data_IF_894190716936
#
_entry.id   IF_894190716936
#
_cell.length_a   1.000
_cell.length_b   1.000
_cell.length_c   1.000
_cell.angle_alpha   90.00
_cell.angle_beta   90.00
_cell.angle_gamma   90.00
#
_symmetry.space_group_name_H-M   'P 1'
#
loop_
_entity.id
_entity.type
_entity.pdbx_description
1 polymer ?
#
# COMPACT_ATOMS: atom_id res chain seq x y z
N UNK A 1 -4.24 -2.22 17.97
CA UNK A 1 -4.98 -1.75 16.79
C UNK A 1 -4.63 -2.28 15.65
N UNK A 2 -5.64 -3.28 15.11
CA UNK A 2 -5.40 -4.12 14.01
C UNK A 2 -5.70 -3.47 12.74
N UNK A 3 -5.01 -3.11 11.69
CA UNK A 3 -5.61 -2.57 10.78
C UNK A 3 -6.01 -3.94 9.84
N UNK A 4 -7.15 -3.38 9.35
CA UNK A 4 -7.82 -4.53 8.22
C UNK A 4 -6.80 -5.00 7.20
N UNK A 5 -6.72 -6.24 6.99
CA UNK A 5 -5.64 -7.05 5.85
C UNK A 5 -3.94 -6.84 6.61
N UNK A 6 -3.68 -6.30 7.18
CA UNK A 6 -2.82 -6.64 8.13
C UNK A 6 -2.18 -7.37 9.71
N UNK A 7 -0.88 -8.08 9.40
CA UNK A 7 -0.51 -8.50 10.70
C UNK A 7 0.72 -7.67 11.40
N UNK A 8 0.25 -7.48 12.59
CA UNK A 8 1.11 -6.38 13.38
C UNK A 8 2.37 -7.24 13.77
N UNK A 9 3.18 -6.70 13.49
CA UNK A 9 4.79 -7.33 13.77
C UNK A 9 5.50 -6.26 14.78
N UNK A 10 5.15 -5.26 14.68
CA UNK A 10 5.58 -4.09 16.49
C UNK A 10 4.13 -3.49 16.69
N UNK A 11 3.69 -3.58 17.66
CA UNK A 11 2.46 -2.70 17.82
C UNK A 11 2.41 -2.09 18.90
N UNK A 12 2.11 -0.70 19.12
CA UNK A 12 2.45 0.41 20.35
C UNK A 12 1.60 -0.87 21.92
N UNK A 13 2.44 -0.04 23.09
CA UNK A 13 1.68 -1.13 24.70
C UNK A 13 2.75 -2.06 24.94
N UNK A 14 2.24 -2.80 26.01
CA UNK A 14 3.17 -3.54 26.73
C UNK A 14 2.65 -5.14 26.24
N UNK A 15 1.41 -4.88 25.71
CA UNK A 15 0.65 -6.65 25.13
C UNK A 15 0.12 -6.77 24.26
N UNK A 16 1.21 -6.66 22.92
CA UNK A 16 0.12 -7.02 21.58
C UNK A 16 -0.12 -8.09 21.48
N UNK A 17 -0.92 -7.86 20.59
CA UNK A 17 -1.56 -9.29 20.33
C UNK A 17 -0.95 -10.13 19.86
N UNK A 18 0.32 -11.53 19.65
CA UNK A 18 0.78 -12.41 18.84
C UNK A 18 -0.10 -12.26 17.39
N UNK A 19 0.94 -12.42 16.73
CA UNK A 19 2.13 -12.57 16.50
C UNK A 19 3.25 -11.36 16.58
N UNK A 20 2.85 -10.18 16.77
CA UNK A 20 3.43 -8.82 17.09
C UNK A 20 3.94 -8.42 19.10
N UNK A 21 5.17 -7.94 18.70
CA UNK A 21 6.28 -7.67 19.87
C UNK A 21 5.98 -6.37 20.03
N UNK A 22 5.74 -6.13 21.13
CA UNK A 22 6.03 -4.57 21.98
C UNK A 22 7.36 -4.00 21.68
N UNK A 23 7.53 -2.52 20.97
CA UNK A 23 8.68 -1.77 21.09
C UNK A 23 9.74 -2.20 22.46
N UNK A 24 11.25 -2.26 22.10
CA UNK A 24 11.59 -2.26 22.89
C UNK A 24 13.64 -1.64 22.47
N UNK A 25 13.78 -0.63 23.17
CA UNK A 25 14.57 0.35 22.26
C UNK A 25 16.03 -0.57 22.89
N UNK A 26 16.03 -1.49 23.45
CA UNK A 26 17.37 -2.12 24.27
C UNK A 26 17.70 -3.30 23.08
N UNK A 27 16.51 -3.60 22.24
CA UNK A 27 17.21 -4.35 21.42
C UNK A 27 17.51 -3.55 20.24
N UNK A 28 17.65 -2.75 20.12
CA UNK A 28 18.70 -1.46 18.96
C UNK A 28 19.92 -1.14 19.32
N UNK A 29 20.88 -1.28 18.55
CA UNK A 29 22.07 -0.67 18.52
C UNK A 29 22.12 0.56 17.18
N UNK A 30 23.28 1.00 17.46
CA UNK A 30 23.64 2.30 16.78
C UNK A 30 25.34 1.25 15.75
N UNK A 31 24.37 1.96 14.31
CA UNK A 31 25.81 1.58 13.18
C UNK A 31 25.83 2.60 12.49
N UNK A 32 26.65 3.64 13.19
CA UNK A 32 26.51 5.05 12.41
C UNK A 32 27.88 5.39 11.77
N UNK A 33 28.16 6.56 10.68
CA UNK A 33 29.40 6.57 10.18
C UNK A 33 30.56 6.91 11.02
N UNK A 34 30.46 6.87 12.26
CA UNK A 34 31.28 7.00 13.04
C UNK A 34 32.61 5.74 12.73
N UNK A 35 31.85 4.58 12.44
CA UNK A 35 32.89 3.28 12.41
C UNK A 35 33.48 4.01 11.15
N UNK A 36 33.87 4.98 10.23
CA UNK A 36 34.43 5.30 9.38
C UNK A 36 34.94 6.27 9.63
N UNK A 37 34.88 7.01 11.20
CA UNK A 37 34.99 8.79 11.52
C UNK A 37 34.35 9.57 10.77
N UNK A 38 33.36 9.24 10.83
CA UNK A 38 31.91 10.47 10.90
C UNK A 38 31.88 10.98 11.81
N UNK A 39 31.06 12.04 11.81
CA UNK A 39 30.24 12.39 13.08
C UNK A 39 28.89 12.46 12.93
N UNK A 40 27.65 11.92 12.39
CA UNK A 40 26.73 11.38 12.64
C UNK A 40 26.35 10.35 13.45
N UNK A 41 25.14 10.39 13.68
CA UNK A 41 24.99 9.71 15.20
C UNK A 41 23.27 9.10 15.19
N UNK A 42 23.02 8.47 15.67
CA UNK A 42 21.37 8.11 16.36
C UNK A 42 21.38 7.56 17.62
N UNK A 43 20.10 7.34 17.88
CA UNK A 43 19.72 6.99 19.48
C UNK A 43 18.26 6.33 18.86
N UNK A 44 18.12 5.37 19.85
CA UNK A 44 16.18 4.79 19.84
C UNK A 44 15.98 5.07 21.11
N UNK A 45 14.89 5.35 21.25
CA UNK A 45 13.97 5.46 22.57
C UNK A 45 12.66 5.35 22.65
N UNK A 46 12.35 4.89 23.57
CA UNK A 46 10.78 4.36 24.10
C UNK A 46 9.86 6.06 24.63
N UNK A 47 8.79 6.54 23.55
CA UNK A 47 7.98 7.10 24.30
C UNK A 47 5.99 6.92 24.90
N UNK A 48 6.19 6.91 26.29
CA UNK A 48 5.07 6.10 26.58
C UNK A 48 3.98 7.96 26.49
N UNK A 49 2.93 7.24 25.97
CA UNK A 49 1.72 8.11 26.18
C UNK A 49 0.87 7.86 27.30
N UNK A 50 0.35 8.35 28.54
CA UNK A 50 -0.73 8.32 29.04
C UNK A 50 -1.95 7.63 28.53
N UNK A 51 -2.47 6.34 29.01
CA UNK A 51 -2.08 5.12 29.61
C UNK A 51 -0.85 4.84 29.34
N UNK A 52 -0.07 4.61 30.52
CA UNK A 52 1.14 3.31 30.19
C UNK A 52 1.25 2.50 29.90
N UNK A 53 0.38 2.13 28.72
CA UNK A 53 0.00 1.01 27.60
C UNK A 53 0.41 1.40 26.15
N UNK A 54 0.71 2.73 25.69
CA UNK A 54 1.26 3.01 25.05
C UNK A 54 2.32 3.53 24.40
N UNK A 55 3.23 2.86 23.76
CA UNK A 55 4.56 2.57 23.53
C UNK A 55 5.22 2.84 22.14
N UNK A 56 5.24 4.15 21.36
CA UNK A 56 5.79 4.59 20.57
C UNK A 56 7.48 4.04 20.19
N UNK A 57 7.82 3.85 19.12
CA UNK A 57 9.28 4.25 19.12
C UNK A 57 9.97 5.04 18.31
N UNK A 58 11.15 6.27 18.95
CA UNK A 58 11.45 7.32 18.44
C UNK A 58 12.83 6.86 17.77
N UNK A 59 13.32 6.92 16.54
CA UNK A 59 14.20 6.99 15.48
C UNK A 59 14.87 8.76 15.50
N UNK A 60 16.14 9.15 16.12
CA UNK A 60 16.37 9.68 16.08
C UNK A 60 17.99 10.58 16.39
N UNK A 61 18.37 11.41 15.98
CA UNK A 61 19.83 11.79 16.01
C UNK A 61 20.54 13.19 15.32
N UNK A 62 21.39 13.26 14.27
CA UNK A 62 22.18 13.87 13.95
C UNK A 62 22.83 13.91 12.75
N UNK A 63 22.61 14.17 11.44
CA UNK A 63 23.10 13.52 10.04
C UNK A 63 24.06 14.50 9.52
N UNK A 64 25.39 14.59 9.51
CA UNK A 64 26.42 15.19 9.41
C UNK A 64 27.12 14.43 8.26
N UNK A 65 27.23 15.72 6.78
CA UNK A 65 27.79 15.43 5.37
C UNK A 65 29.18 15.84 5.39
N UNK A 66 29.62 16.51 6.25
CA UNK A 66 30.90 17.88 6.26
C UNK A 66 31.89 17.10 6.36
N UNK A 67 32.06 15.70 7.30
CA UNK A 67 33.16 14.80 7.61
C UNK A 67 33.52 13.90 7.07
N UNK A 68 32.90 13.17 6.04
CA UNK A 68 33.34 12.23 4.94
C UNK A 68 33.33 12.86 3.62
N UNK A 69 33.09 14.18 3.63
CA UNK A 69 32.79 14.47 1.89
C UNK A 69 31.42 14.59 1.30
N UNK A 70 30.62 14.85 1.82
CA UNK A 70 29.13 14.68 1.43
C UNK A 70 28.66 12.99 1.55
N UNK A 71 29.40 12.26 2.10
CA UNK A 71 28.81 11.37 2.26
C UNK A 71 28.51 11.31 4.02
N UNK A 72 26.98 10.31 4.74
CA UNK A 72 27.05 10.48 6.12
C UNK A 72 25.67 9.50 5.89
N UNK A 73 25.58 8.51 7.16
CA UNK A 73 24.86 8.04 7.82
C UNK A 73 24.84 7.52 9.12
N UNK A 74 23.16 7.96 9.68
CA UNK A 74 23.19 7.34 10.79
C UNK A 74 21.78 6.07 10.80
N UNK A 75 22.33 4.83 11.55
CA UNK A 75 21.19 4.02 11.81
C UNK A 75 21.00 2.90 12.99
N UNK A 76 19.93 2.68 13.30
CA UNK A 76 19.67 1.60 14.68
C UNK A 76 19.11 0.05 13.96
N UNK A 77 20.27 -0.80 14.32
CA UNK A 77 20.03 -2.27 14.20
C UNK A 77 19.25 -2.67 15.11
N UNK A 78 18.50 -3.88 14.89
CA UNK A 78 17.83 -4.79 15.25
C UNK A 78 18.47 -6.22 14.88
N UNK A 79 18.94 -7.06 15.97
CA UNK A 79 19.73 -7.92 15.29
C UNK A 79 18.87 -9.21 15.68
N UNK A 80 17.31 -9.31 14.96
CA UNK A 80 16.77 -10.74 15.42
C UNK A 80 15.76 -10.45 14.49
N UNK A 81 15.28 -11.62 13.85
CA UNK A 81 13.88 -12.11 12.38
C UNK A 81 12.75 -11.28 13.49
N UNK A 82 12.22 -10.68 12.49
CA UNK A 82 10.77 -10.27 12.48
C UNK A 82 9.78 -11.63 13.21
N UNK A 83 8.83 -11.18 13.71
CA UNK A 83 8.05 -12.05 14.69
C UNK A 83 6.98 -13.31 14.01
N UNK A 84 7.14 -12.56 13.00
CA UNK A 84 6.32 -13.84 11.67
C UNK A 84 7.11 -14.20 11.02
N UNK A 85 7.03 -14.90 9.90
CA UNK A 85 7.11 -15.28 8.74
C UNK A 85 6.75 -15.42 7.53
N UNK A 86 7.73 -13.57 7.02
CA UNK A 86 7.34 -13.20 6.34
C UNK A 86 7.07 -13.91 4.56
N UNK A 87 6.15 -14.87 4.46
CA UNK A 87 6.18 -15.60 3.10
C UNK A 87 5.65 -14.70 2.20
N UNK A 88 6.05 -14.82 1.19
CA UNK A 88 5.87 -13.73 -0.14
C UNK A 88 4.15 -14.55 -0.51
N UNK A 89 4.10 -15.78 -0.16
CA UNK A 89 2.87 -16.29 -0.43
C UNK A 89 1.16 -15.44 0.34
N UNK A 90 1.63 -15.06 1.62
CA UNK A 90 1.27 -14.65 2.60
C UNK A 90 0.78 -13.96 3.08
N UNK A 91 1.91 -12.68 2.22
CA UNK A 91 2.32 -11.08 2.82
C UNK A 91 2.46 -10.94 1.17
N UNK A 92 2.41 -9.64 1.32
CA UNK A 92 2.69 -8.69 -0.22
C UNK A 92 3.56 -7.45 -0.32
N UNK A 93 3.63 -7.05 1.39
CA UNK A 93 4.86 -6.34 1.88
C UNK A 93 4.68 -5.73 3.08
N UNK A 94 4.93 -4.28 3.13
CA UNK A 94 5.29 -3.93 4.85
C UNK A 94 4.54 -2.54 4.74
N UNK A 95 3.81 -2.53 5.90
CA UNK A 95 3.28 -0.76 6.35
C UNK A 95 3.64 -0.42 7.61
N UNK A 96 4.57 1.05 7.37
CA UNK A 96 4.79 1.62 8.17
C UNK A 96 4.16 2.56 8.73
N UNK A 97 3.43 2.99 10.27
CA UNK A 97 2.75 4.10 10.60
C UNK A 97 3.34 4.78 11.24
N UNK A 98 3.68 6.14 11.16
CA UNK A 98 4.59 7.08 11.42
C UNK A 98 3.64 8.34 12.26
N UNK A 99 4.05 9.02 12.91
CA UNK A 99 3.58 9.76 13.57
C UNK A 99 3.62 11.52 12.82
N UNK A 100 2.92 11.99 12.97
CA UNK A 100 2.44 13.33 12.34
C UNK A 100 3.50 14.57 13.40
N UNK A 101 3.04 14.29 14.29
CA UNK A 101 4.11 15.62 15.21
C UNK A 101 4.84 14.79 15.77
N UNK A 102 5.94 14.94 15.75
CA UNK A 102 7.70 14.30 16.43
C UNK A 102 7.58 14.60 17.67
N UNK A 103 8.15 14.18 18.71
CA UNK A 103 9.04 14.68 20.11
C UNK A 103 9.69 15.37 18.77
N UNK A 104 9.77 16.73 19.80
CA UNK A 104 11.29 17.58 19.42
C UNK A 104 12.71 17.11 18.76
N UNK A 105 12.94 17.06 17.33
CA UNK A 105 14.56 16.46 17.64
C UNK A 105 16.00 17.13 18.36
N UNK A 106 16.65 16.50 18.20
CA UNK A 106 18.19 17.01 19.28
C UNK A 106 18.13 18.19 19.49
N UNK A 107 18.78 19.14 19.37
CA UNK A 107 19.69 20.80 19.52
C UNK A 107 20.40 20.17 18.29
N UNK A 108 20.26 21.17 17.54
CA UNK A 108 21.98 21.39 16.25
C UNK A 108 22.90 21.56 16.85
N UNK A 109 23.80 20.97 16.92
CA UNK A 109 25.13 21.50 16.97
C UNK A 109 25.50 22.92 16.18
N UNK A 110 26.17 23.75 17.01
CA UNK A 110 26.68 24.83 15.69
C UNK A 110 26.58 24.51 14.67
N UNK A 111 26.38 25.44 13.31
CA UNK A 111 26.64 25.70 12.14
C UNK A 111 27.13 26.69 11.90
N UNK A 112 28.34 27.18 10.92
CA UNK A 112 28.23 27.77 9.83
C UNK A 112 27.43 28.52 9.17
N UNK A 113 26.50 27.72 9.03
CA UNK A 113 25.72 27.30 7.45
C UNK A 113 24.20 27.25 8.06
N UNK A 114 23.48 27.57 6.93
CA UNK A 114 21.82 27.45 6.77
C UNK A 114 20.88 25.88 7.21
N UNK A 115 22.14 25.36 6.86
CA UNK A 115 21.53 23.69 7.16
C UNK A 115 22.83 23.22 8.28
N UNK A 116 22.41 22.62 9.26
CA UNK A 116 23.09 22.18 9.88
C UNK A 116 23.34 21.12 9.45
N UNK A 117 25.04 20.57 9.67
CA UNK A 117 25.35 19.34 9.07
C UNK A 117 25.81 19.24 7.40
N UNK A 118 25.14 20.48 7.01
CA UNK A 118 26.17 20.98 5.81
C UNK A 118 25.68 19.94 4.48
N UNK A 119 24.84 19.72 4.36
CA UNK A 119 23.65 19.41 3.21
C UNK A 119 22.57 20.17 2.68
N UNK A 120 21.63 19.98 1.78
CA UNK A 120 21.19 21.15 1.11
C UNK A 120 19.82 20.92 1.49
N UNK A 121 19.06 20.51 2.77
CA UNK A 121 18.04 20.36 3.53
C UNK A 121 17.86 19.46 4.24
N UNK A 122 16.72 19.81 5.36
CA UNK A 122 16.66 19.10 6.54
C UNK A 122 16.36 17.52 6.07
N UNK A 123 16.61 16.53 7.08
CA UNK A 123 16.37 15.11 6.76
C UNK A 123 14.79 14.80 6.97
N UNK A 124 14.46 13.57 6.01
CA UNK A 124 12.86 14.00 5.50
C UNK A 124 12.91 12.40 4.97
N UNK A 125 14.41 12.02 4.23
CA UNK A 125 14.06 10.60 4.03
C UNK A 125 14.62 9.63 4.88
N UNK A 126 14.19 8.73 4.99
CA UNK A 126 14.47 7.10 5.78
C UNK A 126 14.25 6.15 5.05
N UNK A 127 15.13 5.22 5.14
CA UNK A 127 15.35 3.93 5.00
C UNK A 127 15.06 2.71 5.69
N UNK A 128 14.00 1.87 5.46
CA UNK A 128 13.80 0.11 5.82
C UNK A 128 14.97 -0.72 5.20
N UNK A 129 15.88 -0.93 6.45
CA UNK A 129 16.77 -2.10 5.89
C UNK A 129 16.54 -3.82 6.26
N UNK A 130 16.54 -4.74 5.32
CA UNK A 130 16.14 -5.96 5.41
C UNK A 130 17.61 -6.72 5.09
N UNK A 131 18.07 -7.19 6.00
CA UNK A 131 19.32 -8.32 5.83
C UNK A 131 18.70 -9.57 5.86
N UNK A 132 18.72 -10.42 4.67
CA UNK A 132 18.26 -12.02 4.46
C UNK A 132 19.23 -13.31 4.66
N UNK A 133 20.80 -12.90 5.04
CA UNK A 133 21.83 -13.01 4.91
C UNK A 133 22.77 -12.78 6.33
N UNK A 134 23.03 -13.90 7.37
CA UNK A 134 23.93 -13.77 8.15
C UNK A 134 25.34 -13.21 7.77
N UNK A 135 25.84 -12.08 8.14
CA UNK A 135 26.93 -11.40 7.60
C UNK A 135 28.55 -12.10 8.54
N UNK A 136 29.09 -13.00 7.81
CA UNK A 136 30.60 -13.92 8.46
C UNK A 136 31.14 -12.52 8.62
N UNK A 137 32.06 -13.29 9.88
CA UNK A 137 33.26 -12.62 10.59
C UNK A 137 34.45 -13.24 9.84
N UNK A 138 34.99 -12.22 9.41
CA UNK A 138 36.70 -12.58 9.32
C UNK A 138 37.49 -12.80 10.31
N UNK A 139 38.49 -13.85 10.02
CA UNK A 139 39.38 -13.96 11.60
C UNK A 139 40.13 -12.69 12.28
N UNK A 140 39.93 -11.18 11.56
CA UNK A 140 40.06 -10.58 12.46
C UNK A 140 39.29 -9.82 13.26
N UNK A 141 37.74 -10.92 13.29
CA UNK A 141 36.60 -10.11 14.20
C UNK A 141 35.60 -9.11 12.93
N UNK A 142 36.11 -8.41 12.04
CA UNK A 142 35.21 -7.62 11.60
C UNK A 142 34.62 -8.50 10.81
N UNK A 143 32.98 -7.58 11.04
CA UNK A 143 31.91 -7.80 10.39
C UNK A 143 31.76 -7.50 8.70
N UNK A 144 32.10 -8.61 7.68
CA UNK A 144 31.15 -8.68 6.88
C UNK A 144 30.64 -7.61 6.12
N UNK A 145 30.00 -7.12 4.92
CA UNK A 145 29.49 -7.17 3.98
C UNK A 145 27.74 -7.88 3.41
N UNK A 146 26.75 -7.76 3.65
CA UNK A 146 26.01 -8.78 2.49
C UNK A 146 25.30 -7.93 1.86
N UNK A 147 24.45 -8.89 0.81
CA UNK A 147 23.59 -8.10 0.60
C UNK A 147 22.66 -7.45 1.63
N UNK A 148 22.07 -5.64 1.41
CA UNK A 148 20.87 -5.26 1.75
C UNK A 148 19.76 -4.88 0.88
N UNK A 149 18.73 -4.89 1.36
CA UNK A 149 17.47 -4.85 0.54
C UNK A 149 16.80 -3.58 1.16
N UNK A 150 16.64 -2.17 0.40
CA UNK A 150 16.46 -1.53 1.01
C UNK A 150 15.21 -0.33 0.29
N UNK A 151 14.21 -0.37 1.16
CA UNK A 151 12.66 0.56 0.66
C UNK A 151 13.08 1.99 1.95
N UNK A 152 13.25 2.72 0.75
CA UNK A 152 13.46 4.36 0.58
C UNK A 152 11.82 4.70 1.42
N UNK A 153 11.17 5.84 1.62
CA UNK A 153 10.34 6.49 2.11
C UNK A 153 10.69 7.90 2.76
N UNK A 154 10.08 9.04 2.29
CA UNK A 154 10.18 10.08 2.62
C UNK A 154 8.78 10.62 3.42
N UNK A 155 8.98 11.46 4.64
CA UNK A 155 8.15 12.51 5.61
C UNK A 155 7.63 13.59 4.46
N UNK A 156 5.87 13.93 4.43
CA UNK A 156 5.87 15.26 3.94
C UNK A 156 6.06 16.37 4.59
N UNK A 157 6.70 17.56 3.52
CA UNK A 157 6.34 19.04 4.53
C UNK A 157 5.08 19.35 4.85
N UNK A 158 4.48 19.73 6.25
CA UNK A 158 3.80 20.55 6.40
C UNK A 158 3.77 21.68 5.60
N UNK A 159 3.36 21.74 4.32
CA UNK A 159 2.96 23.22 3.51
C UNK A 159 2.24 24.47 4.53
N UNK A 160 2.90 25.14 4.78
CA UNK A 160 2.52 26.71 5.07
C UNK A 160 1.18 26.31 3.92
N UNK A 161 0.14 26.32 4.42
CA UNK A 161 -1.32 26.64 3.46
C UNK A 161 -1.93 25.47 2.92
N UNK A 162 -1.90 24.11 4.03
CA UNK A 162 -2.57 22.90 3.76
C UNK A 162 -3.50 22.54 4.76
N UNK A 163 -3.90 23.13 5.29
CA UNK A 163 -4.84 23.03 6.87
C UNK A 163 -6.46 23.74 5.69
N UNK A 164 -6.47 23.36 4.24
CA UNK A 164 -7.96 23.27 3.86
C UNK A 164 -7.54 22.67 2.48
N UNK A 165 -7.41 21.07 2.53
CA UNK A 165 -7.81 20.02 1.29
C UNK A 165 -7.72 18.68 2.09
N UNK A 166 -8.80 18.52 3.12
CA UNK A 166 -9.41 17.44 3.16
C UNK A 166 -10.11 17.10 1.39
N UNK A 167 -10.04 16.20 1.44
CA UNK A 167 -10.73 15.52 0.37
C UNK A 167 -11.94 14.95 1.07
N UNK A 168 -13.08 16.10 1.34
CA UNK A 168 -14.26 15.32 1.29
C UNK A 168 -14.69 14.86 0.18
N UNK A 169 -14.23 13.16 -0.09
CA UNK A 169 -15.02 12.61 -1.07
C UNK A 169 -16.07 12.32 0.53
N UNK A 170 -17.15 12.12 -0.25
CA UNK A 170 -18.25 12.09 0.36
C UNK A 170 -18.44 10.47 0.92
N UNK A 171 -18.54 10.78 1.95
CA UNK A 171 -19.30 9.07 2.92
C UNK A 171 -18.27 9.61 4.34
N UNK A 172 -18.96 10.36 5.28
CA UNK A 172 -18.45 10.05 7.03
C UNK A 172 -19.26 8.90 7.08
N UNK A 173 -17.97 7.90 7.47
CA UNK A 173 -17.04 6.74 8.90
C UNK A 173 -16.05 6.65 8.19
N UNK A 174 -15.06 7.01 8.18
CA UNK A 174 -13.42 6.33 8.53
C UNK A 174 -12.49 7.07 9.88
N UNK A 175 -12.83 6.89 10.42
CA UNK A 175 -12.17 7.29 12.00
C UNK A 175 -11.42 8.26 11.94
N UNK A 176 -11.22 9.80 13.01
CA UNK A 176 -10.22 10.51 13.10
C UNK A 176 -9.09 10.01 13.49
N UNK A 177 -8.28 9.57 13.84
CA UNK A 177 -7.73 7.51 13.99
C UNK A 177 -6.42 8.37 12.73
N UNK A 178 -6.80 8.50 11.65
CA UNK A 178 -5.78 8.99 10.24
C UNK A 178 -5.59 10.06 10.78
N UNK A 179 -5.94 11.41 11.53
CA UNK A 179 -5.47 12.48 11.40
C UNK A 179 -4.21 12.76 11.59
N UNK A 180 -3.58 11.85 12.48
CA UNK A 180 -2.24 12.32 13.50
C UNK A 180 -1.14 11.62 13.18
N UNK A 181 -1.42 10.42 12.02
CA UNK A 181 -0.62 9.51 11.18
C UNK A 181 0.04 9.82 9.99
N UNK A 182 1.11 9.77 9.52
CA UNK A 182 1.71 9.32 7.70
C UNK A 182 1.39 7.76 8.46
N UNK A 183 1.36 7.12 6.91
CA UNK A 183 0.97 5.71 6.34
C UNK A 183 1.68 5.69 5.43
N UNK A 184 3.17 4.52 5.89
CA UNK A 184 3.39 4.17 4.25
C UNK A 184 3.48 2.70 4.02
N UNK A 185 3.34 2.31 2.72
CA UNK A 185 2.96 0.73 2.19
C UNK A 185 4.19 0.29 1.09
N UNK A 186 4.16 -0.65 1.23
CA UNK A 186 5.52 -1.17 0.33
C UNK A 186 5.24 -2.31 -0.03
N UNK A 187 5.78 -2.90 -1.07
CA UNK A 187 5.50 -4.19 -1.73
C UNK A 187 6.89 -5.01 -2.01
N UNK A 188 6.85 -6.05 -1.95
CA UNK A 188 8.16 -6.49 -1.71
C UNK A 188 9.53 -5.89 -3.35
N UNK A 189 8.51 -5.73 -4.44
CA UNK A 189 9.20 -5.60 -5.25
C UNK A 189 9.65 -3.87 -4.77
N UNK A 190 9.21 -3.01 -4.06
CA UNK A 190 9.96 -1.85 -3.98
C UNK A 190 11.40 -1.91 -3.23
N UNK A 191 11.49 -3.33 -2.59
CA UNK A 191 12.52 -3.31 -1.90
C UNK A 191 13.94 -3.61 -3.17
N UNK A 192 14.98 -2.61 -3.13
CA UNK A 192 16.17 -2.77 -4.10
C UNK A 192 17.25 -3.37 -3.35
N UNK A 193 17.93 -4.14 -4.18
CA UNK A 193 19.56 -4.43 -3.16
C UNK A 193 20.82 -3.95 -3.33
N UNK A 194 21.11 -3.51 -2.27
CA UNK A 194 22.77 -2.87 -2.11
C UNK A 194 23.45 -3.31 -1.42
N UNK A 195 24.61 -3.37 -1.99
CA UNK A 195 26.07 -3.80 -1.25
C UNK A 195 26.62 -2.42 -1.19
N UNK A 196 27.28 -2.56 0.27
CA UNK A 196 28.07 -1.95 0.60
C UNK A 196 28.01 -0.01 0.24
N UNK A 197 26.70 -0.08 0.27
CA UNK A 197 25.74 1.65 -0.43
C UNK A 197 25.45 1.53 -1.51
N UNK A 198 26.36 0.36 -2.52
CA UNK A 198 25.87 0.24 -3.67
C UNK A 198 24.97 0.11 -4.41
N UNK A 199 24.03 0.57 -5.73
CA UNK A 199 22.70 -0.35 -5.79
C UNK A 199 23.49 -1.54 -6.72
N UNK A 200 23.03 -2.91 -6.27
CA UNK A 200 23.56 -4.18 -6.67
C UNK A 200 22.25 -4.52 -7.86
N UNK A 201 22.85 -4.75 -9.46
CA UNK A 201 21.89 -6.08 -10.43
C UNK A 201 20.93 -6.96 -9.73
N UNK A 202 19.55 -6.93 -9.90
CA UNK A 202 18.86 -7.77 -9.28
C UNK A 202 18.85 -9.22 -9.74
N UNK A 203 19.43 -9.43 -10.83
CA UNK A 203 20.07 -10.78 -10.96
C UNK A 203 21.15 -11.34 -10.23
N UNK A 204 22.07 -10.75 -10.11
CA UNK A 204 23.34 -11.02 -9.31
C UNK A 204 23.24 -10.83 -7.59
N UNK A 205 22.04 -10.05 -7.17
CA UNK A 205 21.76 -10.12 -5.77
C UNK A 205 21.11 -11.66 -5.19
N UNK A 206 20.49 -11.95 -6.20
CA UNK A 206 19.86 -13.11 -6.13
C UNK A 206 17.97 -12.90 -5.64
N UNK A 207 17.14 -13.59 -5.09
CA UNK A 207 15.95 -13.31 -5.03
C UNK A 207 15.60 -12.53 -3.34
N UNK A 208 14.69 -11.77 -3.23
CA UNK A 208 14.71 -11.25 -1.67
C UNK A 208 13.84 -12.45 -1.27
N UNK A 209 14.32 -12.77 -0.14
CA UNK A 209 13.65 -13.84 1.17
C UNK A 209 13.30 -13.40 2.46
N UNK A 210 12.26 -12.25 2.47
CA UNK A 210 11.95 -11.95 3.45
C UNK A 210 11.22 -12.62 4.90
N UNK A 211 11.30 -14.11 4.64
CA UNK A 211 11.00 -14.87 5.57
C UNK A 211 12.30 -15.28 5.88
N UNK A 212 13.51 -15.10 5.74
CA UNK A 212 14.73 -15.38 5.88
C UNK A 212 15.41 -14.23 6.55
N UNK A 213 14.41 -13.29 7.04
CA UNK A 213 15.14 -11.59 7.91
C UNK A 213 15.88 -12.19 8.92
N UNK A 214 17.04 -11.81 9.00
CA UNK A 214 18.03 -12.05 10.16
C UNK A 214 18.04 -10.74 10.69
N UNK A 215 17.88 -9.88 10.29
CA UNK A 215 18.42 -8.32 10.76
C UNK A 215 17.50 -7.47 9.84
N UNK A 216 17.48 -6.21 10.58
CA UNK A 216 16.38 -5.25 9.78
C UNK A 216 16.94 -4.05 10.76
N UNK A 217 16.67 -2.65 9.61
CA UNK A 217 16.89 -1.42 10.48
C UNK A 217 16.50 -0.04 9.66
N UNK A 218 16.29 0.68 11.30
CA UNK A 218 16.10 2.41 10.41
C UNK A 218 17.33 2.74 10.05
N UNK A 219 17.34 3.53 8.92
CA UNK A 219 18.46 4.71 8.82
C UNK A 219 18.27 5.92 8.06
N UNK A 220 19.08 7.00 8.80
CA UNK A 220 19.15 8.00 7.96
C UNK A 220 20.09 8.33 6.71
N UNK A 221 20.06 8.75 5.67
CA UNK A 221 21.38 8.85 4.95
C UNK A 221 21.29 10.11 4.57
N UNK A 222 22.95 10.87 4.25
CA UNK A 222 22.71 11.85 3.40
C UNK A 222 22.08 12.20 1.63
N UNK A 223 22.21 10.92 1.64
CA UNK A 223 22.04 10.75 -0.06
C UNK A 223 23.14 11.84 -1.24
N UNK A 224 24.16 11.89 -0.55
CA UNK A 224 25.18 12.77 -1.13
C UNK A 224 25.04 14.22 -1.05
N UNK A 225 24.92 14.76 -0.31
CA UNK A 225 24.42 16.30 0.79
C UNK A 225 23.26 16.25 -0.08
N UNK A 226 22.19 15.60 -0.30
CA UNK A 226 20.80 15.92 -0.27
C UNK A 226 20.23 16.50 0.76
N UNK A 227 20.47 15.86 2.55
CA UNK A 227 20.01 15.99 3.29
C UNK A 227 21.38 16.06 4.30
N UNK A 228 20.68 16.76 5.75
CA UNK A 228 21.91 16.87 6.48
C UNK A 228 20.67 17.43 8.00
N UNK A 229 21.71 17.15 9.26
CA UNK A 229 21.04 18.06 10.39
C UNK A 229 20.30 17.06 11.15
N UNK A 230 19.69 17.75 12.21
CA UNK A 230 19.15 17.14 13.25
C UNK A 230 17.99 16.25 12.72
N UNK A 231 17.26 14.85 13.11
CA UNK A 231 16.16 14.03 12.60
C UNK A 231 15.54 13.31 14.00
N UNK A 232 14.41 13.58 13.28
CA UNK A 232 13.31 12.69 14.25
C UNK A 232 12.31 11.87 14.11
N UNK A 233 12.21 10.56 14.14
CA UNK A 233 10.90 10.05 13.47
C UNK A 233 10.34 8.68 14.47
N UNK A 234 9.52 9.58 14.90
CA UNK A 234 8.26 8.55 15.65
C UNK A 234 7.61 7.57 15.04
N UNK A 235 8.29 6.03 15.05
CA UNK A 235 7.18 4.91 14.72
C UNK A 235 5.94 4.44 15.92
N UNK A 236 5.07 4.22 14.99
CA UNK A 236 3.57 3.90 15.79
C UNK A 236 3.74 2.33 16.00
N UNK A 237 4.12 1.49 14.47
CA UNK A 237 3.55 0.73 14.39
C UNK A 237 3.78 -0.04 12.88
N UNK A 238 4.94 -0.87 12.59
CA UNK A 238 5.09 -1.90 11.73
C UNK A 238 4.60 -3.18 11.65
N UNK A 239 3.78 -3.68 10.49
CA UNK A 239 2.91 -4.46 10.00
C UNK A 239 3.23 -5.18 8.45
N UNK A 240 2.87 -6.53 8.98
CA UNK A 240 2.97 -7.00 7.06
C UNK A 240 1.41 -6.96 6.42
N UNK A 241 1.69 -6.66 5.42
CA UNK A 241 0.42 -6.72 4.21
C UNK A 241 0.22 -7.86 4.10
N UNK A 242 -0.96 -8.48 4.17
CA UNK A 242 -1.71 -9.59 4.21
C UNK A 242 -1.79 -9.40 2.86
N UNK A 243 -1.41 -11.05 1.47
CA UNK A 243 -1.91 -10.51 0.35
C UNK A 243 -2.98 -11.21 0.25
N UNK A 244 -3.76 -10.34 -0.40
CA UNK A 244 -5.39 -11.02 -0.89
C UNK A 244 -5.28 -12.20 -1.28
N UNK A 245 -4.95 -13.40 -0.61
CA UNK A 245 -5.58 -14.73 -0.87
C UNK A 245 -7.07 -14.92 -0.37
N UNK A 246 -8.26 -14.87 -1.61
CA UNK A 246 -9.40 -15.31 -1.75
C UNK A 246 -10.20 -14.96 -0.09
N UNK A 247 -9.96 -13.72 0.28
CA UNK A 247 -10.52 -13.45 1.89
C UNK A 247 -11.83 -13.76 1.77
N UNK A 248 -12.69 -14.65 1.34
CA UNK A 248 -13.97 -15.05 0.84
C UNK A 248 -14.52 -16.37 1.24
N UNK A 249 -13.28 -17.59 1.81
CA UNK A 249 -13.73 -18.36 2.08
C UNK A 249 -13.57 -19.23 3.27
N UNK A 250 -12.24 -18.63 3.94
CA UNK A 250 -11.58 -19.49 5.20
C UNK A 250 -11.91 -18.96 6.73
N UNK A 251 -12.66 -18.18 6.48
CA UNK A 251 -12.67 -17.12 7.66
C UNK A 251 -14.24 -18.05 8.29
N UNK A 252 -14.84 -18.64 7.16
CA UNK A 252 -16.30 -19.33 8.68
C UNK A 252 -15.35 -20.70 8.23
N UNK A 253 -15.09 -21.25 7.65
CA UNK A 253 -14.87 -22.64 8.07
C UNK A 253 -14.30 -23.35 9.11
N UNK A 254 -13.41 -22.52 8.99
CA UNK A 254 -11.93 -22.67 10.78
C UNK A 254 -13.31 -22.37 11.84
N UNK A 255 -14.21 -21.18 11.82
CA UNK A 255 -15.55 -20.90 12.83
C UNK A 255 -16.38 -22.24 12.69
N UNK A 256 -16.44 -22.95 12.45
CA UNK A 256 -17.77 -23.88 11.94
C UNK A 256 -16.68 -24.83 12.44
N UNK A 257 -16.14 -25.35 12.23
CA UNK A 257 -14.94 -26.25 12.44
C UNK A 257 -14.34 -26.84 13.99
N UNK A 258 -14.89 -25.74 14.76
CA UNK A 258 -14.31 -25.66 15.87
C UNK A 258 -16.03 -25.80 17.28
N UNK A 259 -16.75 -25.30 16.27
CA UNK A 259 -18.12 -25.59 16.68
C UNK A 259 -18.86 -26.92 16.95
N UNK A 260 -18.12 -27.84 15.63
CA UNK A 260 -18.98 -29.22 15.40
C UNK A 260 -18.12 -30.48 15.73
N UNK A 261 -17.28 -30.07 16.61
CA UNK A 261 -15.91 -31.45 16.81
C UNK A 261 -16.81 -31.61 18.66
N UNK A 262 -17.90 -31.15 19.14
CA UNK A 262 -18.88 -31.85 19.91
C UNK A 262 -20.25 -32.72 19.95
N UNK A 263 -19.63 -33.42 19.17
CA UNK A 263 -21.18 -34.54 19.17
C UNK A 263 -20.65 -35.97 18.00
N UNK A 264 -20.21 -36.82 18.48
CA UNK A 264 -20.49 -38.13 18.16
C UNK A 264 -19.62 -39.13 16.77
N UNK A 265 -19.46 -40.22 16.49
CA UNK A 265 -18.13 -40.24 15.71
C UNK A 265 -18.49 -41.34 14.39
N UNK A 266 -17.50 -41.25 13.59
CA UNK A 266 -16.88 -42.03 12.51
C UNK A 266 -18.04 -42.57 11.56
N UNK A 267 -17.86 -42.34 10.27
CA UNK A 267 -17.56 -43.24 8.94
C UNK A 267 -17.14 -42.84 7.65
N UNK A 268 -16.35 -43.10 6.58
CA UNK A 268 -15.37 -43.41 6.32
C UNK A 268 -15.77 -42.76 4.45
N UNK A 269 -15.16 -42.88 3.63
CA UNK A 269 -14.64 -42.43 2.14
C UNK A 269 -15.61 -41.36 1.46
N UNK A 270 -15.21 -40.29 0.21
CA UNK A 270 -14.10 -40.94 -0.64
C UNK A 270 -13.75 -39.71 -1.38
N UNK A 271 -12.59 -39.47 -1.99
CA UNK A 271 -12.38 -38.65 -2.45
C UNK A 271 -13.27 -38.23 -4.19
N UNK A 272 -13.42 -36.91 -4.70
CA UNK A 272 -13.18 -37.11 -6.06
C UNK A 272 -12.69 -35.61 -6.58
N UNK A 273 -11.44 -35.55 -7.63
CA UNK A 273 -11.47 -34.66 -8.20
C UNK A 273 -11.82 -34.25 -9.55
N UNK A 274 -11.79 -32.38 -9.67
CA UNK A 274 -11.98 -31.99 -10.56
C UNK A 274 -11.82 -30.49 -10.52
N UNK A 275 -10.42 -30.75 -11.44
CA UNK A 275 -10.01 -29.66 -12.87
C UNK A 275 -10.91 -28.62 -13.47
N UNK A 276 -10.94 -27.83 -13.72
CA UNK A 276 -9.94 -26.71 -14.12
C UNK A 276 -10.61 -25.34 -14.78
N UNK A 277 -10.17 -24.32 -15.57
CA UNK A 277 -10.06 -23.11 -14.98
C UNK A 277 -10.72 -22.15 -15.82
N UNK A 278 -11.23 -20.93 -14.80
CA UNK A 278 -11.18 -19.57 -15.86
C UNK A 278 -10.24 -18.57 -15.13
N UNK A 279 -9.49 -17.55 -15.92
CA UNK A 279 -8.93 -16.76 -16.01
C UNK A 279 -9.97 -15.46 -15.75
N UNK A 280 -9.76 -14.52 -14.46
CA UNK A 280 -10.55 -13.40 -14.46
C UNK A 280 -9.22 -12.50 -14.45
N UNK A 281 -9.65 -11.27 -15.56
CA UNK A 281 -9.24 -10.28 -16.48
C UNK A 281 -9.06 -9.47 -15.22
N UNK A 282 -8.21 -8.90 -14.81
CA UNK A 282 -7.73 -7.46 -13.92
C UNK A 282 -8.33 -6.50 -14.58
N UNK A 283 -9.04 -5.69 -13.53
CA UNK A 283 -9.95 -4.41 -13.14
C UNK A 283 -8.98 -3.59 -12.28
N UNK A 284 -7.56 -3.62 -11.68
CA UNK A 284 -6.69 -3.03 -10.96
C UNK A 284 -6.93 -1.62 -11.27
N UNK A 285 -7.91 -0.65 -10.61
CA UNK A 285 -7.64 0.70 -10.42
C UNK A 285 -6.00 1.50 -9.49
N UNK A 286 -5.12 0.50 -10.34
CA UNK A 286 -4.29 1.55 -9.57
C UNK A 286 -4.04 2.88 -9.28
N UNK A 287 -4.08 3.06 -8.40
CA UNK A 287 -3.33 4.31 -7.64
C UNK A 287 -2.43 3.72 -7.33
N UNK A 288 -1.23 4.65 -8.65
CA UNK A 288 0.00 4.42 -8.57
C UNK A 288 0.73 5.31 -8.22
N UNK A 289 1.38 5.02 -6.74
CA UNK A 289 1.75 5.77 -5.96
C UNK A 289 3.54 6.15 -7.17
N UNK A 290 3.47 7.51 -7.38
CA UNK A 290 4.19 7.92 -8.24
C UNK A 290 5.90 7.55 -8.49
N UNK A 291 5.94 6.66 -9.54
CA UNK A 291 7.11 6.35 -9.73
C UNK A 291 8.31 7.37 -10.61
N UNK A 292 9.14 8.01 -9.82
CA UNK A 292 9.78 8.92 -10.15
C UNK A 292 10.94 8.60 -11.76
N UNK A 293 11.17 6.79 -11.61
CA UNK A 293 11.53 6.54 -12.97
C UNK A 293 10.82 6.57 -14.24
N UNK A 294 9.26 6.86 -14.27
CA UNK A 294 8.72 7.23 -15.40
C UNK A 294 8.95 8.47 -15.76
N UNK A 295 9.42 9.51 -15.65
CA UNK A 295 10.46 10.94 -15.48
C UNK A 295 10.65 10.78 -16.88
N UNK A 296 11.53 10.02 -16.59
CA UNK A 296 13.01 9.71 -18.06
C UNK A 296 12.24 8.91 -18.93
N UNK A 297 11.72 8.17 -18.54
CA UNK A 297 11.04 7.37 -19.83
C UNK A 297 10.00 8.37 -20.49
N UNK A 298 8.84 9.10 -19.40
CA UNK A 298 8.00 10.44 -20.59
C UNK A 298 9.17 11.44 -21.07
N UNK A 299 9.96 11.73 -20.87
CA UNK A 299 11.07 13.02 -21.54
C UNK A 299 11.34 12.28 -22.92
N UNK A 300 12.23 10.98 -22.70
CA UNK A 300 12.57 10.46 -24.05
C UNK A 300 11.97 10.35 -24.82
N UNK A 301 10.45 9.76 -24.44
CA UNK A 301 8.96 9.23 -25.48
C UNK A 301 8.99 10.89 -25.92
N UNK A 302 8.64 12.32 -25.18
CA UNK A 302 8.71 13.05 -25.87
C UNK A 302 9.50 13.92 -26.61
N UNK A 303 11.12 13.62 -26.53
CA UNK A 303 11.92 14.28 -27.58
C UNK A 303 12.00 12.82 -28.72
N UNK A 304 11.47 12.20 -28.85
CA UNK A 304 11.49 10.89 -29.83
C UNK A 304 10.34 10.97 -30.38
N UNK A 305 8.59 11.11 -29.91
CA UNK A 305 7.86 11.57 -30.83
C UNK A 305 8.27 13.19 -31.27
N UNK A 306 8.98 14.10 -30.51
CA UNK A 306 9.11 15.79 -31.38
C UNK A 306 9.87 15.42 -32.49
N UNK A 307 10.76 14.61 -32.29
CA UNK A 307 12.01 14.42 -33.33
C UNK A 307 11.06 13.75 -34.39
N UNK A 308 10.30 12.56 -34.20
CA UNK A 308 9.48 11.94 -35.16
C UNK A 308 8.38 12.72 -35.82
N UNK A 309 7.97 13.73 -35.31
CA UNK A 309 7.24 14.96 -36.04
C UNK A 309 7.88 15.84 -36.56
N UNK A 310 8.97 16.23 -36.09
CA UNK A 310 9.78 17.19 -36.99
C UNK A 310 10.36 16.70 -38.26
N UNK A 311 10.50 15.53 -38.19
CA UNK A 311 10.98 14.48 -39.42
C UNK A 311 10.10 14.52 -40.09
N UNK A 312 8.55 14.23 -39.86
CA UNK A 312 7.30 14.26 -41.14
C UNK A 312 7.09 15.46 -40.99
N UNK A 313 6.89 16.47 -40.65
CA UNK A 313 6.39 17.63 -41.05
C UNK A 313 8.14 18.03 -42.59
N UNK A 314 9.01 18.04 -41.98
CA UNK A 314 9.82 18.05 -42.80
C UNK A 314 9.67 17.40 -44.55
N UNK A 315 9.35 15.94 -44.07
CA UNK A 315 8.94 15.35 -45.20
C UNK A 315 7.67 15.51 -46.11
N UNK A 316 6.69 16.32 -45.42
CA UNK A 316 5.37 16.21 -46.12
C UNK A 316 5.47 17.83 -46.49
N UNK A 317 6.49 18.83 -46.09
CA UNK A 317 6.28 19.97 -46.78
C UNK A 317 7.51 19.83 -47.58
N UNK A 318 8.83 19.04 -48.07
CA UNK A 318 9.58 19.78 -48.85
C UNK A 318 9.23 19.58 -50.01
N UNK A 319 9.74 20.26 -51.30
CA UNK A 319 9.31 20.06 -52.64
C UNK A 319 10.33 18.91 -53.07
N UNK A 320 10.19 18.30 -54.25
CA UNK A 320 11.02 16.51 -55.17
C UNK A 320 12.01 16.89 -54.89
N UNK A 321 11.85 18.32 -55.63
CA UNK A 321 13.33 18.78 -56.40
C UNK A 321 14.47 18.70 -55.03
N UNK A 322 14.32 19.31 -54.00
CA UNK A 322 15.41 19.15 -52.80
C UNK A 322 15.26 17.99 -52.78
N UNK A 323 14.44 17.18 -53.02
CA UNK A 323 14.79 15.30 -52.09
C UNK A 323 15.84 15.28 -53.06
N UNK A 324 15.60 15.27 -54.33
CA UNK A 324 16.34 14.52 -55.31
C UNK A 324 17.45 15.08 -55.55
N UNK A 325 17.77 16.55 -55.20
CA UNK A 325 19.29 17.22 -55.12
C UNK A 325 20.18 16.14 -53.81
N UNK A 326 19.19 16.14 -52.67
CA UNK A 326 20.12 15.16 -51.59
C UNK A 326 20.62 14.10 -52.09
N UNK A 327 19.90 13.47 -53.02
CA UNK A 327 19.79 12.19 -53.84
C UNK A 327 19.14 11.28 -53.18
N UNK A 328 18.03 11.13 -52.35
CA UNK A 328 16.81 10.52 -51.92
C UNK A 328 16.26 10.32 -53.07
N UNK A 329 16.13 9.01 -53.94
CA UNK A 329 15.24 8.45 -54.93
C UNK A 329 14.78 7.85 -54.46
N UNK A 330 14.16 7.92 -53.69
CA UNK A 330 12.88 6.43 -52.51
C UNK A 330 12.21 7.39 -51.73
N UNK A 331 10.93 7.41 -52.10
CA UNK A 331 10.21 7.82 -50.63
C UNK A 331 8.40 7.40 -50.38
N UNK A 332 8.02 7.35 -49.51
CA UNK A 332 6.74 6.92 -49.56
C UNK A 332 5.74 7.49 -50.28
N UNK A 333 4.42 7.58 -50.65
CA UNK A 333 4.04 8.54 -51.55
C UNK A 333 3.26 9.71 -50.73
N UNK A 334 3.37 10.54 -51.02
CA UNK A 334 2.67 12.07 -50.16
C UNK A 334 2.10 12.30 -49.47
N UNK A 335 0.81 11.55 -49.78
CA UNK A 335 -0.45 11.27 -49.66
C UNK A 335 -0.60 10.44 -48.48
N UNK A 336 0.30 9.90 -47.75
CA UNK A 336 0.12 9.27 -46.51
C UNK A 336 0.45 10.27 -45.61
N UNK A 337 0.90 11.87 -45.71
CA UNK A 337 0.94 12.83 -44.91
C UNK A 337 -0.42 13.22 -44.47
N UNK A 338 -1.64 13.17 -45.24
CA UNK A 338 -3.24 13.56 -44.97
C UNK A 338 -3.66 12.35 -44.65
N UNK A 339 -3.38 11.11 -45.03
CA UNK A 339 -3.87 9.34 -44.98
C UNK A 339 -4.11 9.21 -43.45
N UNK A 340 -2.79 8.83 -43.24
CA UNK A 340 -2.36 8.71 -41.96
C UNK A 340 -2.80 9.68 -40.53
N UNK A 341 -3.01 10.76 -40.46
CA UNK A 341 -4.11 11.61 -39.80
C UNK A 341 -5.37 11.48 -39.69
N UNK A 342 -5.99 11.51 -41.04
CA UNK A 342 -7.15 11.04 -41.42
C UNK A 342 -7.86 10.01 -40.86
N UNK A 343 -7.22 8.46 -40.96
CA UNK A 343 -7.27 7.49 -40.06
C UNK A 343 -7.05 7.50 -39.19
N UNK A 344 -6.69 8.07 -38.06
CA UNK A 344 -5.98 8.11 -36.73
C UNK A 344 -7.05 8.24 -36.41
N UNK A 345 -7.78 9.32 -37.04
CA UNK A 345 -8.85 10.27 -36.28
C UNK A 345 -10.26 8.92 -36.58
N UNK A 346 -10.44 8.16 -37.40
CA UNK A 346 -11.19 7.37 -37.84
C UNK A 346 -11.33 6.01 -36.73
N UNK A 347 -9.72 5.63 -36.13
CA UNK A 347 -9.39 4.94 -35.47
C UNK A 347 -9.58 4.75 -34.11
N UNK A 348 -9.75 6.57 -33.61
CA UNK A 348 -10.09 7.35 -32.25
C UNK A 348 -11.68 6.88 -32.17
N UNK A 349 -12.47 7.26 -33.54
CA UNK A 349 -13.77 7.02 -33.34
C UNK A 349 -14.13 5.38 -33.50
N UNK A 350 -13.62 4.52 -33.61
CA UNK A 350 -13.70 2.94 -33.71
C UNK A 350 -13.45 2.84 -32.55
N UNK A 351 -12.48 3.31 -31.91
CA UNK A 351 -12.14 2.93 -30.22
C UNK A 351 -13.45 3.21 -29.31
N UNK A 352 -13.99 4.26 -29.41
CA UNK A 352 -15.08 4.58 -28.86
C UNK A 352 -16.25 3.89 -28.90
N UNK A 353 -16.80 3.73 -30.32
CA UNK A 353 -17.81 3.11 -31.01
C UNK A 353 -17.46 1.14 -30.14
N UNK A 354 -16.40 0.58 -29.95
CA UNK A 354 -15.93 -0.38 -29.57
C UNK A 354 -16.43 -0.47 -28.08
N UNK A 355 -15.62 0.26 -27.43
CA UNK A 355 -15.73 0.34 -25.73
C UNK A 355 -16.93 0.78 -25.40
N UNK A 356 -17.83 1.68 -25.73
CA UNK A 356 -19.74 1.82 -25.81
C UNK A 356 -20.35 0.25 -25.85
N UNK A 357 -19.76 -0.64 -27.09
CA UNK A 357 -20.31 -1.83 -27.52
C UNK A 357 -19.84 -2.98 -26.42
N UNK A 358 -18.39 -2.79 -25.88
CA UNK A 358 -18.24 -3.61 -25.29
C UNK A 358 -19.00 -3.63 -23.66
N UNK A 359 -19.11 -2.08 -23.06
CA UNK A 359 -19.92 -1.96 -22.08
C UNK A 359 -21.41 -2.11 -22.27
N UNK A 360 -21.83 -2.49 -22.97
CA UNK A 360 -23.10 -2.66 -23.44
C UNK A 360 -23.44 -3.88 -23.54
N UNK A 361 -23.14 -4.68 -23.67
CA UNK A 361 -22.56 -5.99 -23.78
C UNK A 361 -22.13 -6.20 -22.80
N UNK A 362 -21.69 -6.02 -21.65
CA UNK A 362 -20.96 -6.39 -20.40
C UNK A 362 -22.31 -5.41 -18.92
N UNK A 363 -23.09 -4.71 -19.52
CA UNK A 363 -24.05 -4.28 -18.95
C UNK A 363 -25.24 -4.86 -18.46
N UNK A 364 -25.57 -5.51 -17.38
CA UNK A 364 -26.68 -6.28 -16.92
C UNK A 364 -28.14 -5.60 -17.46
N UNK A 365 -29.31 -6.56 -17.65
CA UNK A 365 -30.18 -6.00 -18.23
C UNK A 365 -31.19 -5.06 -16.90
N UNK A 366 -31.81 -4.25 -17.43
CA UNK A 366 -32.23 -3.06 -16.53
C UNK A 366 -32.97 -3.33 -15.35
N UNK A 367 -33.88 -4.59 -15.16
CA UNK A 367 -34.56 -5.38 -14.38
C UNK A 367 -33.40 -5.83 -13.08
N UNK A 368 -32.24 -6.77 -13.43
CA UNK A 368 -31.37 -7.03 -13.01
C UNK A 368 -31.24 -6.78 -11.61
N UNK A 369 -30.73 -7.23 -10.50
CA UNK A 369 -31.09 -6.51 -8.48
C UNK A 369 -29.41 -5.68 -8.88
N UNK A 370 -28.72 -6.56 -9.29
CA UNK A 370 -27.11 -6.00 -9.11
C UNK A 370 -27.20 -4.73 -10.12
N UNK A 371 -28.00 -4.15 -10.29
CA UNK A 371 -28.09 -2.83 -11.25
C UNK A 371 -28.30 -1.63 -10.13
N UNK A 372 -29.04 -1.86 -9.21
CA UNK A 372 -28.92 -1.37 -7.61
C UNK A 372 -28.22 -1.84 -6.72
N UNK A 373 -27.75 -3.43 -6.61
CA UNK A 373 -27.07 -3.21 -5.02
C UNK A 373 -25.42 -3.73 -5.70
N UNK A 374 -24.54 -3.51 -4.49
CA UNK A 374 -23.24 -4.37 -4.81
C UNK A 374 -23.04 -5.11 -3.60
N UNK A 375 -21.61 -5.78 -3.64
CA UNK A 375 -21.39 -6.76 -2.95
C UNK A 375 -20.98 -6.76 -1.59
N UNK A 376 -21.16 -5.21 -1.26
CA UNK A 376 -21.33 -4.74 0.23
C UNK A 376 -22.59 -4.84 0.90
N UNK A 377 -23.85 -4.53 -0.05
CA UNK A 377 -25.46 -4.52 0.45
C UNK A 377 -25.58 -5.46 1.67
N UNK A 378 -26.49 -5.31 2.38
CA UNK A 378 -26.62 -5.88 3.47
C UNK A 378 -27.88 -6.38 3.66
N UNK A 379 -28.35 -7.33 2.47
CA UNK A 379 -29.82 -8.25 2.08
C UNK A 379 -30.24 -8.95 3.14
N UNK A 380 -31.18 -8.18 3.96
CA UNK A 380 -31.85 -9.11 4.94
C UNK A 380 -33.09 -10.24 4.30
N UNK A 381 -32.78 -11.65 3.70
CA UNK A 381 -33.90 -12.44 3.74
C UNK A 381 -34.29 -12.86 4.62
N UNK A 382 -35.84 -12.20 3.97
CA UNK A 382 -37.11 -13.05 4.90
C UNK A 382 -37.49 -14.15 3.74
N UNK A 383 -38.14 -15.32 5.21
CA UNK A 383 -38.57 -16.31 4.10
C UNK A 383 -40.49 -15.88 3.64
N UNK A 384 -41.57 -16.70 2.75
CA UNK A 384 -42.35 -16.08 2.22
C UNK A 384 -43.33 -16.65 3.79
N UNK A 385 -43.11 -17.61 4.86
CA UNK A 385 -43.36 -18.40 5.49
C UNK A 385 -43.45 -17.57 6.86
N UNK A 386 -42.55 -16.55 6.95
CA UNK A 386 -42.30 -15.86 7.94
C UNK A 386 -43.03 -14.94 8.12
N UNK A 387 -44.00 -14.38 6.64
CA UNK A 387 -44.06 -13.30 6.81
C UNK A 387 -46.03 -13.64 6.22
N UNK A 388 -46.41 -14.52 6.84
CA UNK A 388 -48.09 -15.30 7.05
C UNK A 388 -48.47 -14.30 8.66
N UNK A 389 -47.37 -14.28 9.54
CA UNK A 389 -47.73 -13.92 11.03
C UNK A 389 -47.68 -12.41 10.96
N UNK A 390 -47.81 -11.32 9.60
CA UNK A 390 -47.21 -9.96 10.09
C UNK A 390 -49.02 -9.45 9.47
N UNK A 391 -49.14 -10.15 8.32
CA UNK A 391 -50.87 -10.09 7.42
C UNK A 391 -51.99 -10.56 7.88
N UNK A 392 -51.62 -11.56 8.62
CA UNK A 392 -52.86 -12.33 9.69
C UNK A 392 -53.63 -11.65 10.57
N UNK A 393 -53.00 -10.64 11.19
CA UNK A 393 -53.52 -9.55 12.46
C UNK A 393 -54.44 -8.76 12.23
N UNK A 394 -54.73 -7.93 10.69
CA UNK A 394 -55.39 -7.37 10.65
C UNK A 394 -57.18 -7.80 10.32
N UNK A 395 -57.93 -9.06 10.70
CA UNK A 395 -59.09 -9.46 10.23
C UNK A 395 -59.30 -10.19 11.75
N UNK A 396 -59.94 -9.74 12.38
CA UNK A 396 -60.25 -9.68 13.93
C UNK A 396 -61.21 -10.72 14.72
N UNK A 397 -60.74 -11.37 15.47
CA UNK A 397 -61.49 -11.44 16.56
C UNK A 397 -60.83 -11.60 18.09
N UNK A 398 -61.38 -10.53 18.91
CA UNK A 398 -60.59 -10.27 20.40
C UNK A 398 -60.59 -11.06 21.18
N UNK A 399 -59.45 -11.55 21.48
CA UNK A 399 -59.35 -12.30 22.64
C UNK A 399 -58.08 -11.71 24.08
N UNK A 400 -58.36 -11.30 24.28
CA UNK A 400 -57.27 -10.58 25.78
C UNK A 400 -56.74 -11.63 26.11
N UNK A 401 -55.37 -11.67 26.11
CA UNK A 401 -54.25 -12.14 26.80
C UNK A 401 -53.57 -11.59 27.26
N UNK A 402 -53.12 -10.74 27.90
CA UNK A 402 -52.38 -9.60 28.26
C UNK A 402 -50.66 -9.84 28.63
N UNK A 403 -50.45 -11.40 28.92
CA UNK A 403 -49.25 -12.14 28.71
C UNK A 403 -48.74 -12.54 27.12
N UNK A 404 -49.17 -12.11 25.98
CA UNK A 404 -48.93 -12.29 24.84
C UNK A 404 -47.48 -11.12 24.10
N UNK A 405 -46.51 -11.60 24.12
CA UNK A 405 -45.86 -10.53 23.54
C UNK A 405 -45.91 -10.39 21.70
N UNK A 406 -47.20 -9.80 22.08
CA UNK A 406 -47.65 -10.03 20.22
C UNK A 406 -47.80 -8.53 19.87
N UNK A 407 -47.56 -7.52 20.95
CA UNK A 407 -48.03 -5.67 20.76
C UNK A 407 -46.40 -5.16 19.89
N UNK A 408 -45.66 -5.19 19.51
CA UNK A 408 -43.74 -5.26 19.32
C UNK A 408 -43.49 -4.93 17.83
N UNK A 409 -44.37 -5.81 16.81
CA UNK A 409 -43.77 -5.58 15.45
C UNK A 409 -44.02 -4.66 14.75
N UNK A 410 -45.47 -3.62 14.65
CA UNK A 410 -45.84 -3.20 13.74
C UNK A 410 -45.67 -1.65 13.80
N UNK A 411 -44.49 -1.13 15.05
CA UNK A 411 -44.25 0.02 15.00
C UNK A 411 -42.38 0.26 14.59
N UNK A 412 -42.03 -0.74 14.36
CA UNK A 412 -40.52 -1.10 13.86
C UNK A 412 -40.01 -0.49 12.17
N UNK A 413 -40.80 -0.61 11.58
CA UNK A 413 -40.71 -0.65 9.82
C UNK A 413 -40.52 1.19 9.58
N UNK A 414 -41.03 1.62 10.74
CA UNK A 414 -41.01 3.62 10.21
C UNK A 414 -39.74 4.37 11.30
N UNK A 415 -39.23 3.44 12.08
CA UNK A 415 -38.22 3.92 13.33
C UNK A 415 -36.72 3.65 12.56
N UNK A 416 -36.44 3.06 11.35
CA UNK A 416 -35.08 3.24 10.71
C UNK A 416 -34.62 4.52 10.08
N UNK A 417 -33.40 4.84 10.67
CA UNK A 417 -32.72 5.86 10.93
C UNK A 417 -32.49 6.49 8.93
N UNK A 418 -32.15 7.22 8.48
CA UNK A 418 -32.25 8.11 7.53
C UNK A 418 -30.94 6.98 6.32
N UNK A 419 -31.58 6.66 5.54
CA UNK A 419 -29.88 5.76 4.92
C UNK A 419 -30.69 4.36 4.52
N UNK A 420 -31.47 3.60 5.89
CA UNK A 420 -32.09 2.66 5.73
C UNK A 420 -33.65 2.20 5.13
N UNK A 421 -33.44 2.69 3.75
CA UNK A 421 -34.74 1.68 3.26
C UNK A 421 -34.39 0.55 2.65
N UNK A 422 -35.31 -0.29 3.08
CA UNK A 422 -35.20 -1.57 2.75
C UNK A 422 -36.29 -1.94 1.84
N UNK A 423 -36.01 -1.72 0.44
CA UNK A 423 -37.34 -2.33 -0.65
C UNK A 423 -37.83 -3.61 -0.07
N UNK A 424 -38.48 -4.48 0.32
CA UNK A 424 -39.23 -5.85 0.01
C UNK A 424 -39.24 -6.15 -1.41
N UNK A 425 -38.76 -7.40 -2.06
CA UNK A 425 -38.80 -7.58 -2.95
C UNK A 425 -38.55 -9.27 -3.11
N UNK A 426 -40.22 -9.46 -3.45
CA UNK A 426 -40.64 -11.27 -3.52
C UNK A 426 -39.38 -11.91 -4.46
N UNK A 427 -38.60 -12.82 -4.30
CA UNK A 427 -38.03 -13.47 -5.58
C UNK A 427 -38.92 -14.86 -5.29
N UNK A 428 -39.63 -14.75 -6.66
CA UNK A 428 -40.49 -16.55 -6.69
C UNK A 428 -38.97 -17.22 -7.95
N UNK A 429 -39.00 -18.20 -7.11
CA UNK A 429 -38.42 -18.95 -7.38
C UNK A 429 -39.06 -19.91 -8.61
N UNK A 430 -38.16 -19.80 -9.59
CA UNK A 430 -38.43 -20.14 -10.86
C UNK A 430 -37.26 -21.14 -11.49
#
# INVERSE_FOLDING_TARGET
MSYQGTTPLFAPGPNPRPPAFPWRSDQFFAVDDKVRGGSSHSHMRIVQYPPTHRGDIVFSGFLDTTTLGGAGFASQVYSSSLPANLSKDDFSGLRIVVRKQTDQPESDPPSDGPTPGGGRGPVRSFVFQIKTEVPERRPDGRRESVVVWEWCFEIPTPSEGDEVRSIASDKASKSDIYQDFYVFESTWDDFKPFYRGKPVDPEKAGDFQPEKTVEWSFMARSNFQAQSGAFSMQVHSLSAINRAADIGVITEKQALATSFRNMVPAMSTTEVQSNSPFTNADSSSTLRGRRTSSEYYGFALFIFATLLWILWVVWALTPDAILESIGIGWYPNREWAFLIPAWSLVAVLAIYAVFIGINLLKTPELDHISNVTDSAQNVYRISIDDEQHVLASETGEESADPNSPRHVLNRDIYDLPPGYVSRHTHLSES
#
